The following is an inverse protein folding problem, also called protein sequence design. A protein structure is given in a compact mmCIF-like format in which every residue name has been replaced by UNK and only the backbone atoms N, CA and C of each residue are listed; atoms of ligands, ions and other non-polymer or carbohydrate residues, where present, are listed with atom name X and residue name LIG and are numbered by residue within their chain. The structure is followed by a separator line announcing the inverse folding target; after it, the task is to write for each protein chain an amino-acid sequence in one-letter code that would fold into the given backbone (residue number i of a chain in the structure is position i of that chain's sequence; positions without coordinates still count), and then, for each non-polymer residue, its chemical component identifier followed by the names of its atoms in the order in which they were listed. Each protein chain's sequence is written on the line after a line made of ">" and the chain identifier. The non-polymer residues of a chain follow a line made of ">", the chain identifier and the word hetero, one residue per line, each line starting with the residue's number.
data_IF_541608894235
#
_entry.id   IF_541608894235
#
_cell.length_a   1.000
_cell.length_b   1.000
_cell.length_c   1.000
_cell.angle_alpha   90.00
_cell.angle_beta   90.00
_cell.angle_gamma   90.00
#
_symmetry.space_group_name_H-M   'P 1'
#
loop_
_entity.id
_entity.type
_entity.pdbx_description
1 polymer ?
#
# COMPACT_ATOMS: atom_id res chain seq x y z
N UNK A 1 -23.13 -21.39 23.26
CA UNK A 1 -22.49 -22.81 22.99
C UNK A 1 -22.24 -22.37 21.68
N UNK A 2 -21.31 -23.00 21.48
CA UNK A 2 -20.79 -23.48 20.29
C UNK A 2 -21.02 -24.94 19.78
N UNK A 3 -21.49 -25.02 18.38
CA UNK A 3 -21.99 -26.09 17.08
C UNK A 3 -20.82 -27.29 17.51
N UNK A 4 -20.79 -28.19 17.33
CA UNK A 4 -20.67 -30.11 17.67
C UNK A 4 -19.53 -29.33 16.26
N UNK A 5 -20.12 -29.04 14.92
CA UNK A 5 -19.09 -28.91 14.07
C UNK A 5 -17.79 -27.20 14.40
N UNK A 6 -18.28 -26.33 14.88
CA UNK A 6 -17.52 -25.53 15.29
C UNK A 6 -15.90 -26.19 16.56
N UNK A 7 -16.54 -26.99 17.39
CA UNK A 7 -15.95 -27.82 18.18
C UNK A 7 -14.62 -28.63 17.25
N UNK A 8 -15.44 -29.69 16.23
CA UNK A 8 -14.54 -30.08 15.44
C UNK A 8 -13.68 -29.59 14.35
N UNK A 9 -13.81 -28.42 13.92
CA UNK A 9 -13.24 -27.30 13.27
C UNK A 9 -12.11 -26.82 14.19
N UNK A 10 -11.57 -26.85 15.46
CA UNK A 10 -11.16 -25.55 15.93
C UNK A 10 -10.20 -27.33 16.72
N UNK A 11 -10.66 -28.36 16.45
CA UNK A 11 -9.81 -29.78 17.06
C UNK A 11 -8.70 -29.71 15.81
N UNK A 12 -9.39 -29.81 14.75
CA UNK A 12 -8.68 -30.29 13.36
C UNK A 12 -7.41 -29.38 13.09
N UNK A 13 -8.33 -27.65 13.12
CA UNK A 13 -7.17 -26.50 13.15
C UNK A 13 -5.72 -26.92 13.91
N UNK A 14 -5.95 -27.19 15.20
CA UNK A 14 -4.92 -27.70 16.59
C UNK A 14 -4.44 -28.31 16.29
N UNK A 15 -4.57 -29.41 15.49
CA UNK A 15 -4.05 -30.12 15.10
C UNK A 15 -2.94 -30.27 14.20
N UNK A 16 -3.41 -29.58 12.97
CA UNK A 16 -2.37 -28.62 12.01
C UNK A 16 -1.36 -27.82 12.49
N UNK A 17 -1.82 -26.95 13.33
CA UNK A 17 -0.75 -25.83 13.71
C UNK A 17 -0.18 -25.56 15.11
N UNK A 18 -0.73 -26.48 15.96
CA UNK A 18 -0.61 -26.51 17.11
C UNK A 18 -1.40 -26.09 17.93
N UNK A 19 -1.97 -26.61 19.05
CA UNK A 19 -3.18 -25.59 19.63
C UNK A 19 -3.05 -24.32 20.20
N UNK A 20 -1.72 -23.68 20.77
CA UNK A 20 -0.97 -22.30 21.07
C UNK A 20 -1.00 -21.82 20.12
N UNK A 21 -1.68 -22.06 18.75
CA UNK A 21 -1.56 -21.21 17.62
C UNK A 21 -2.95 -21.32 16.80
N UNK A 22 -3.78 -21.72 17.36
CA UNK A 22 -5.76 -21.60 17.52
C UNK A 22 -5.89 -20.48 18.31
N UNK A 23 -6.25 -19.34 18.33
CA UNK A 23 -6.65 -18.40 18.84
C UNK A 23 -8.26 -18.27 18.63
N UNK A 24 -8.96 -18.31 20.22
CA UNK A 24 -10.63 -18.74 19.98
C UNK A 24 -10.84 -18.07 21.35
N UNK A 25 -10.33 -17.28 22.12
CA UNK A 25 -11.00 -15.94 23.07
C UNK A 25 -10.79 -15.17 22.67
N UNK A 26 -11.83 -14.23 22.93
CA UNK A 26 -12.17 -13.03 22.17
C UNK A 26 -11.55 -11.98 22.54
N UNK A 27 -10.62 -11.63 23.79
CA UNK A 27 -9.87 -10.70 24.08
C UNK A 27 -8.47 -11.09 22.94
N UNK A 28 -7.77 -12.75 22.88
CA UNK A 28 -7.07 -12.43 21.94
C UNK A 28 -7.18 -12.33 20.23
N UNK A 29 -8.27 -12.62 19.68
CA UNK A 29 -8.86 -12.03 18.45
C UNK A 29 -8.91 -10.75 17.79
N UNK A 30 -9.26 -9.53 19.12
CA UNK A 30 -9.52 -8.70 18.94
C UNK A 30 -8.78 -7.79 18.15
N UNK A 31 -7.71 -7.81 18.14
CA UNK A 31 -6.43 -6.90 16.91
C UNK A 31 -6.48 -7.51 15.63
N UNK A 32 -6.84 -8.75 15.69
CA UNK A 32 -7.07 -9.20 14.09
C UNK A 32 -8.22 -8.59 13.63
N UNK A 33 -9.48 -8.75 14.16
CA UNK A 33 -11.01 -8.52 14.16
C UNK A 33 -11.22 -7.24 13.44
N UNK A 34 -10.45 -5.90 13.52
CA UNK A 34 -10.20 -5.02 13.24
C UNK A 34 -9.21 -3.97 12.48
N UNK A 35 -8.89 -3.53 11.52
CA UNK A 35 -8.00 -2.61 10.36
C UNK A 35 -7.74 -1.43 11.09
N UNK A 36 -6.56 -1.29 10.98
CA UNK A 36 -5.61 -0.11 11.15
C UNK A 36 -6.17 1.26 11.52
N UNK A 37 -7.28 1.28 10.43
CA UNK A 37 -8.33 2.62 11.08
C UNK A 37 -9.35 2.35 11.52
N UNK A 38 -9.60 1.49 12.34
CA UNK A 38 -10.68 1.01 13.29
C UNK A 38 -12.02 1.07 12.41
N UNK A 39 -12.56 1.52 11.29
CA UNK A 39 -13.52 1.82 10.12
C UNK A 39 -13.92 0.64 9.61
N UNK A 40 -13.15 -0.60 9.35
CA UNK A 40 -13.60 -1.65 9.03
C UNK A 40 -13.66 -3.07 10.25
N UNK A 41 -14.59 -3.78 10.81
CA UNK A 41 -14.15 -5.04 11.34
C UNK A 41 -15.50 -6.14 11.17
N UNK A 42 -14.90 -7.08 11.72
CA UNK A 42 -15.92 -8.10 11.81
C UNK A 42 -15.59 -9.03 12.70
N UNK A 43 -16.61 -10.43 13.41
CA UNK A 43 -15.79 -11.14 14.33
C UNK A 43 -15.51 -12.80 12.98
N UNK A 44 -14.25 -13.27 14.22
CA UNK A 44 -14.05 -14.93 13.36
C UNK A 44 -14.19 -16.40 14.24
N UNK A 45 -14.63 -16.95 14.12
CA UNK A 45 -14.32 -17.93 14.73
C UNK A 45 -12.98 -18.72 15.45
N UNK A 46 -11.87 -17.99 14.60
CA UNK A 46 -10.84 -17.86 15.31
C UNK A 46 -9.71 -17.82 14.71
N UNK A 47 -8.66 -17.27 14.92
CA UNK A 47 -7.54 -16.31 14.42
C UNK A 47 -6.21 -17.83 14.30
N UNK A 48 -5.68 -18.36 13.25
CA UNK A 48 -4.73 -19.31 12.89
C UNK A 48 -3.22 -19.20 12.54
N UNK A 49 -2.30 -19.30 13.09
CA UNK A 49 -1.06 -18.81 12.94
C UNK A 49 0.25 -19.88 12.19
N UNK A 50 -0.53 -20.18 11.34
CA UNK A 50 0.65 -21.25 10.42
C UNK A 50 2.15 -20.71 10.26
N UNK A 51 3.49 -22.11 10.22
CA UNK A 51 4.45 -21.58 10.40
C UNK A 51 5.31 -22.21 9.03
N UNK A 52 4.77 -22.54 8.21
CA UNK A 52 5.02 -23.43 7.04
C UNK A 52 4.14 -23.44 5.66
N UNK A 53 4.33 -24.00 4.96
CA UNK A 53 3.67 -23.74 3.71
C UNK A 53 2.46 -24.99 3.68
N UNK A 54 2.99 -25.75 4.27
CA UNK A 54 2.47 -27.14 4.59
C UNK A 54 1.39 -26.82 5.57
N UNK A 55 1.77 -26.04 6.91
CA UNK A 55 0.64 -25.76 7.24
C UNK A 55 -0.72 -24.63 7.11
N UNK A 56 0.02 -23.87 6.19
CA UNK A 56 -1.46 -23.05 5.19
C UNK A 56 -2.31 -24.33 4.60
N UNK A 57 -1.18 -24.72 3.65
CA UNK A 57 -2.27 -25.86 2.56
C UNK A 57 -3.24 -26.50 3.67
N UNK A 58 -2.45 -26.84 4.53
CA UNK A 58 -3.52 -27.64 5.50
C UNK A 58 -4.88 -27.01 6.13
N UNK A 59 -4.36 -25.83 6.83
CA UNK A 59 -5.55 -25.07 7.15
C UNK A 59 -6.67 -24.90 6.34
N UNK A 60 -5.96 -24.20 4.64
CA UNK A 60 -6.89 -24.10 3.50
C UNK A 60 -7.93 -25.30 3.33
N UNK A 61 -7.65 -26.33 3.26
CA UNK A 61 -7.86 -27.92 3.12
C UNK A 61 -9.21 -27.85 4.30
N UNK A 62 -8.98 -27.69 5.62
CA UNK A 62 -9.97 -28.12 6.68
C UNK A 62 -10.52 -26.99 6.43
N UNK A 63 -10.76 -25.71 6.30
CA UNK A 63 -11.67 -24.65 5.84
C UNK A 63 -12.60 -24.91 4.92
N UNK A 64 -11.93 -25.52 4.01
CA UNK A 64 -12.89 -25.95 2.67
C UNK A 64 -13.73 -26.96 3.14
N UNK A 65 -13.18 -27.96 3.93
CA UNK A 65 -14.24 -28.97 4.37
C UNK A 65 -15.42 -28.56 5.30
N UNK A 66 -14.87 -27.52 6.29
CA UNK A 66 -16.04 -27.01 7.00
C UNK A 66 -16.99 -25.82 6.47
N UNK A 67 -16.33 -25.68 5.41
CA UNK A 67 -17.10 -24.31 4.20
C UNK A 67 -17.35 -22.90 5.36
N UNK A 68 -15.81 -22.82 5.91
CA UNK A 68 -15.58 -21.68 6.12
C UNK A 68 -14.78 -20.44 5.65
N UNK A 69 -15.13 -19.06 5.64
CA UNK A 69 -14.11 -18.16 4.75
C UNK A 69 -13.00 -17.89 5.63
N UNK A 70 -11.99 -18.10 4.87
CA UNK A 70 -10.50 -17.57 5.11
C UNK A 70 -10.15 -15.86 4.87
N UNK A 71 -9.74 -15.11 5.76
CA UNK A 71 -9.41 -13.87 5.82
C UNK A 71 -7.61 -14.17 6.02
N UNK A 72 -6.88 -13.83 5.13
CA UNK A 72 -5.12 -13.93 4.55
C UNK A 72 -4.99 -12.48 5.77
N UNK A 73 -4.53 -12.48 6.64
CA UNK A 73 -4.11 -11.43 7.47
C UNK A 73 -2.11 -11.43 8.02
N UNK A 74 -1.44 -10.46 7.44
CA UNK A 74 -0.12 -10.13 7.86
C UNK A 74 0.05 -8.41 9.02
N UNK A 75 0.92 -8.21 8.46
CA UNK A 75 0.72 -6.71 9.40
C UNK A 75 -0.02 -6.41 9.40
N UNK A 76 -1.48 -6.18 9.12
CA UNK A 76 -2.55 -5.38 9.20
C UNK A 76 -2.63 -4.01 9.01
N UNK A 77 -1.80 -3.69 8.53
CA UNK A 77 -1.28 -2.18 8.10
C UNK A 77 -2.28 -1.46 7.10
N UNK A 78 -3.24 -2.44 6.08
CA UNK A 78 -3.90 -1.78 5.10
C UNK A 78 -5.00 -0.73 5.49
N UNK A 79 -5.70 -0.12 4.72
CA UNK A 79 -6.26 1.03 4.62
C UNK A 79 -8.12 1.10 3.93
N UNK A 80 -8.17 -0.10 3.52
CA UNK A 80 -9.43 -0.19 2.85
C UNK A 80 -10.13 -2.10 3.45
N UNK A 81 -10.42 -2.16 4.22
CA UNK A 81 -10.45 -3.36 5.31
C UNK A 81 -10.23 -4.68 4.50
N UNK A 82 -9.47 -4.76 3.49
CA UNK A 82 -9.06 -6.21 2.64
C UNK A 82 -8.60 -7.79 3.88
N UNK A 83 -7.82 -6.85 4.95
CA UNK A 83 -7.35 -7.71 5.69
C UNK A 83 -7.75 -8.23 7.16
N UNK A 84 -9.26 -7.82 7.32
CA UNK A 84 -9.94 -8.09 8.24
C UNK A 84 -11.38 -8.66 8.07
N UNK A 85 -12.33 -9.81 8.79
CA UNK A 85 -13.36 -9.97 8.24
C UNK A 85 -14.51 -9.18 8.33
N UNK A 86 -15.77 -9.89 7.31
CA UNK A 86 -16.52 -9.14 6.64
C UNK A 86 -17.46 -8.76 8.66
N UNK A 87 -18.21 -7.68 8.43
CA UNK A 87 -19.72 -7.93 9.66
C UNK A 87 -20.30 -9.35 9.39
N UNK A 88 -20.78 -9.43 10.79
CA UNK A 88 -21.74 -11.02 10.61
C UNK A 88 -23.36 -10.17 9.78
N UNK A 89 -23.80 -11.29 8.62
CA UNK A 89 -25.15 -11.18 7.71
C UNK A 89 -25.28 -12.46 8.47
N UNK A 90 -26.85 -12.29 8.12
CA UNK A 90 -27.91 -13.41 8.31
C UNK A 90 -27.48 -14.11 7.16
N UNK A 91 -27.09 -15.88 7.38
CA UNK A 91 -26.77 -16.73 6.36
C UNK A 91 -25.34 -16.29 6.11
N UNK A 92 -24.15 -15.78 6.54
CA UNK A 92 -22.91 -15.69 6.25
C UNK A 92 -22.22 -16.77 6.47
N UNK A 93 -21.10 -17.18 5.92
CA UNK A 93 -20.46 -18.48 6.42
C UNK A 93 -19.72 -17.94 7.30
N UNK A 94 -19.38 -18.55 8.81
CA UNK A 94 -18.31 -18.01 9.77
C UNK A 94 -17.08 -17.98 8.96
N UNK A 95 -16.01 -17.08 9.54
CA UNK A 95 -14.62 -17.00 9.52
C UNK A 95 -13.70 -17.42 9.89
N UNK A 96 -12.39 -17.59 8.95
CA UNK A 96 -11.07 -18.13 9.74
C UNK A 96 -10.30 -16.63 9.68
N UNK A 97 -9.33 -16.23 10.38
CA UNK A 97 -8.50 -15.49 10.06
C UNK A 97 -6.86 -15.98 10.06
N UNK A 98 -6.45 -16.34 8.88
CA UNK A 98 -5.20 -16.88 8.88
C UNK A 98 -3.82 -15.50 8.95
N UNK A 99 -3.12 -15.90 10.36
CA UNK A 99 -2.00 -14.78 10.47
C UNK A 99 -0.66 -15.01 9.91
N UNK A 100 -0.28 -14.49 8.69
CA UNK A 100 0.98 -15.42 8.50
C UNK A 100 2.25 -14.56 8.72
N UNK A 101 2.11 -14.16 10.25
CA UNK A 101 3.36 -13.50 11.16
C UNK A 101 4.18 -14.32 11.33
N UNK A 102 4.16 -15.67 11.48
CA UNK A 102 5.24 -16.37 11.72
C UNK A 102 5.90 -17.03 10.57
N UNK A 103 5.38 -16.63 8.86
CA UNK A 103 6.41 -17.10 8.37
C UNK A 103 7.55 -15.79 8.18
N UNK A 104 8.20 -15.62 8.67
CA UNK A 104 9.21 -14.86 8.91
C UNK A 104 10.94 -15.76 8.77
N UNK A 105 11.46 -16.26 8.48
CA UNK A 105 12.06 -16.88 7.74
C UNK A 105 13.01 -16.16 5.57
N UNK A 106 13.59 -15.44 6.24
CA UNK A 106 14.56 -14.98 5.30
C UNK A 106 15.68 -15.32 5.02
N UNK A 107 16.10 -15.83 3.78
CA UNK A 107 17.14 -16.74 2.98
C UNK A 107 18.55 -15.19 2.88
N UNK A 108 19.38 -16.12 2.95
CA UNK A 108 21.05 -15.17 2.50
C UNK A 108 20.57 -14.31 0.92
N UNK A 109 20.78 -13.35 1.01
CA UNK A 109 21.18 -12.23 -0.04
C UNK A 109 22.14 -13.12 -1.26
N UNK A 110 21.49 -12.92 -2.03
CA UNK A 110 22.47 -13.22 -3.51
C UNK A 110 22.40 -11.84 -4.09
N UNK A 111 24.06 -11.44 -3.67
CA UNK A 111 24.77 -10.31 -3.94
C UNK A 111 24.78 -10.46 -5.61
N UNK A 112 24.99 -11.62 -6.29
CA UNK A 112 25.65 -11.79 -7.98
C UNK A 112 24.06 -11.53 -8.61
N UNK A 113 23.24 -12.08 -8.28
CA UNK A 113 21.44 -12.03 -8.54
C UNK A 113 21.32 -10.71 -8.30
N UNK A 114 21.63 -10.16 -7.10
CA UNK A 114 20.55 -9.13 -6.06
C UNK A 114 19.88 -9.06 -6.08
N UNK A 115 19.20 -10.38 -5.11
CA UNK A 115 17.64 -10.77 -4.87
C UNK A 115 17.95 -11.67 -3.83
N UNK A 116 16.84 -11.83 -3.13
CA UNK A 116 16.39 -12.68 -1.48
C UNK A 116 15.34 -13.14 -1.42
N UNK A 117 15.37 -14.33 -1.25
CA UNK A 117 13.74 -15.27 -0.58
C UNK A 117 13.41 -14.52 0.87
N UNK A 118 12.08 -14.20 0.58
CA UNK A 118 11.55 -13.78 1.98
C UNK A 118 10.33 -14.47 2.25
N UNK A 119 9.80 -14.98 3.32
CA UNK A 119 8.50 -15.32 3.60
C UNK A 119 7.60 -14.21 4.05
N UNK A 120 5.93 -14.60 4.11
CA UNK A 120 5.48 -13.67 3.72
C UNK A 120 5.42 -12.62 4.65
N UNK A 121 5.29 -13.05 6.04
CA UNK A 121 5.35 -12.32 7.29
C UNK A 121 6.59 -11.53 7.51
N UNK A 122 8.01 -11.84 6.84
CA UNK A 122 9.07 -10.82 6.98
C UNK A 122 8.48 -9.44 6.83
N UNK A 123 9.01 -7.95 7.82
CA UNK A 123 8.93 -7.12 7.34
C UNK A 123 9.19 -6.41 6.76
N UNK A 124 9.26 -5.16 5.66
CA UNK A 124 9.76 -4.68 5.12
C UNK A 124 10.95 -3.66 5.80
N UNK A 125 11.08 -3.37 6.97
CA UNK A 125 12.25 -3.03 7.46
C UNK A 125 13.36 -4.57 7.95
N UNK A 126 12.79 -5.75 8.18
CA UNK A 126 13.83 -6.73 7.90
C UNK A 126 14.14 -6.82 6.85
N UNK A 127 13.53 -6.94 5.79
CA UNK A 127 14.24 -7.41 4.08
C UNK A 127 15.12 -6.00 4.15
N UNK A 128 14.88 -4.97 4.02
CA UNK A 128 15.81 -3.71 4.29
C UNK A 128 17.30 -3.48 5.21
N UNK A 129 17.39 -3.95 6.16
CA UNK A 129 18.39 -4.15 6.92
C UNK A 129 18.84 -5.70 6.23
N UNK A 130 18.41 -6.31 6.13
CA UNK A 130 18.89 -7.76 5.43
C UNK A 130 19.94 -7.05 4.07
N UNK A 131 19.00 -6.48 3.34
CA UNK A 131 19.90 -5.99 2.04
C UNK A 131 21.09 -5.25 2.22
N UNK A 132 21.05 -3.92 2.96
CA UNK A 132 22.02 -3.11 3.48
C UNK A 132 23.70 -4.06 4.37
N UNK A 133 22.96 -5.24 5.26
CA UNK A 133 23.96 -5.62 5.57
C UNK A 133 24.83 -6.53 4.35
N UNK A 134 24.18 -6.45 3.23
CA UNK A 134 24.66 -7.09 1.69
C UNK A 134 25.38 -6.13 0.79
N UNK A 135 25.18 -5.12 1.66
CA UNK A 135 25.85 -3.84 0.48
C UNK A 135 24.36 -3.19 -0.70
N UNK A 136 23.52 -3.86 -0.57
CA UNK A 136 22.11 -3.61 -1.35
C UNK A 136 20.84 -2.22 -0.73
N UNK A 137 20.44 -2.35 -1.01
CA UNK A 137 19.13 -1.94 -0.93
C UNK A 137 17.54 -2.33 -1.42
N UNK A 138 16.66 -1.95 -0.51
CA UNK A 138 15.53 -2.34 -1.26
C UNK A 138 15.05 -1.30 -2.06
N UNK A 139 14.04 -1.74 -3.76
CA UNK A 139 13.46 -0.73 -3.85
C UNK A 139 11.90 -0.05 -3.81
N UNK A 140 11.38 -0.58 -2.46
CA UNK A 140 10.37 -0.36 -1.99
C UNK A 140 10.15 0.03 -0.64
N UNK A 141 9.85 1.41 -0.26
CA UNK A 141 9.76 1.94 1.15
C UNK A 141 8.14 3.04 1.22
N UNK A 142 7.88 2.75 2.00
CA UNK A 142 7.07 3.21 2.74
C UNK A 142 6.55 3.57 4.19
N UNK A 143 5.67 4.39 4.90
CA UNK A 143 5.77 4.68 6.12
C UNK A 143 5.62 3.77 7.35
N UNK A 144 4.51 2.68 6.93
CA UNK A 144 4.13 1.07 7.75
C UNK A 144 5.43 0.61 7.59
N UNK A 145 6.24 0.43 7.27
CA UNK A 145 7.70 -0.37 6.96
C UNK A 145 7.88 -1.43 7.92
N UNK A 146 7.87 -1.08 9.04
CA UNK A 146 7.96 -1.62 10.35
C UNK A 146 7.00 -2.78 10.40
N UNK A 147 5.81 -2.74 10.26
CA UNK A 147 4.95 -3.51 10.66
C UNK A 147 4.65 -4.03 8.85
N UNK A 148 3.91 -3.37 8.02
CA UNK A 148 4.00 -3.94 6.46
C UNK A 148 4.73 -5.35 6.34
N UNK A 149 4.56 -6.36 5.87
CA UNK A 149 4.98 -7.36 5.70
C UNK A 149 5.01 -7.66 4.42
N UNK A 150 6.10 -8.42 3.60
CA UNK A 150 6.30 -8.91 2.34
C UNK A 150 4.91 -9.49 1.51
N UNK A 151 4.14 -10.51 2.03
CA UNK A 151 3.23 -10.92 1.42
C UNK A 151 1.67 -9.94 1.52
N UNK A 152 2.17 -9.09 2.60
CA UNK A 152 0.50 -7.87 2.54
C UNK A 152 0.93 -6.90 0.88
N UNK A 153 2.30 -6.57 1.49
CA UNK A 153 2.62 -5.38 0.15
C UNK A 153 2.74 -5.99 -1.14
N UNK A 154 3.17 -7.50 -1.48
CA UNK A 154 2.82 -7.90 -2.90
C UNK A 154 0.79 -8.39 -2.96
N UNK A 155 0.53 -8.42 -1.95
CA UNK A 155 -0.97 -8.91 -1.95
C UNK A 155 -1.96 -7.23 -2.47
N UNK A 156 -1.44 -6.40 -2.06
CA UNK A 156 -1.83 -4.99 -2.33
C UNK A 156 -1.27 -4.26 -3.58
N UNK A 157 -0.34 -4.88 -4.22
CA UNK A 157 0.48 -4.09 -4.91
C UNK A 157 1.74 -3.26 -4.94
N UNK A 158 1.45 -2.54 -3.22
CA UNK A 158 2.26 -1.60 -2.43
C UNK A 158 3.21 -0.68 -3.15
N UNK A 159 3.43 0.77 -3.46
CA UNK A 159 4.36 1.38 -4.16
C UNK A 159 5.07 1.99 -3.45
N UNK A 160 5.15 3.25 -2.75
CA UNK A 160 5.87 4.04 -1.72
C UNK A 160 6.52 5.66 -2.61
N UNK A 161 7.41 5.93 -2.27
CA UNK A 161 8.11 6.82 -2.57
C UNK A 161 8.84 7.08 -3.94
N UNK A 162 9.42 5.66 -3.59
CA UNK A 162 10.69 5.33 -4.61
C UNK A 162 10.11 4.71 -6.11
N UNK A 163 8.50 4.43 -6.55
CA UNK A 163 8.41 3.87 -7.22
C UNK A 163 8.27 4.56 -8.53
N UNK A 164 8.63 5.84 -9.12
CA UNK A 164 9.13 6.64 -9.66
C UNK A 164 10.33 5.66 -10.40
N UNK A 165 11.42 5.54 -9.38
CA UNK A 165 13.02 4.91 -10.14
C UNK A 165 12.31 3.45 -10.27
N UNK A 166 12.17 2.55 -9.20
CA UNK A 166 12.10 1.44 -9.19
C UNK A 166 10.12 0.43 -9.44
N UNK A 167 9.32 1.20 -9.32
CA UNK A 167 8.21 0.86 -9.72
C UNK A 167 7.50 0.39 -8.60
N UNK A 168 6.54 -0.33 -8.53
CA UNK A 168 5.36 -1.06 -7.20
C UNK A 168 6.18 -2.57 -7.43
N UNK A 169 5.60 -3.19 -6.34
CA UNK A 169 6.08 -4.37 -5.61
C UNK A 169 5.69 -5.75 -6.58
N UNK A 170 4.90 -5.37 -7.60
CA UNK A 170 4.79 -6.13 -9.20
C UNK A 170 5.92 -6.45 -9.71
N UNK A 171 6.76 -5.13 -9.64
CA UNK A 171 8.00 -5.18 -10.41
C UNK A 171 8.95 -5.55 -9.99
N UNK A 172 9.14 -6.19 -8.05
CA UNK A 172 9.60 -6.51 -7.64
C UNK A 172 10.26 -7.88 -7.39
N UNK A 173 8.98 -8.59 -7.89
CA UNK A 173 8.68 -9.67 -7.67
C UNK A 173 9.16 -10.96 -8.48
N UNK A 174 10.01 -11.69 -8.39
CA UNK A 174 11.18 -12.30 -9.74
C UNK A 174 10.68 -13.81 -9.65
N UNK A 175 9.90 -14.43 -8.49
CA UNK A 175 9.77 -15.81 -7.93
C UNK A 175 8.34 -15.54 -6.68
N UNK A 176 7.19 -16.57 -7.19
CA UNK A 176 6.51 -16.39 -5.60
C UNK A 176 6.10 -18.23 -5.82
N UNK A 177 5.49 -18.12 -4.35
CA UNK A 177 5.17 -18.85 -3.22
C UNK A 177 3.63 -18.72 -3.16
N UNK A 178 2.50 -19.59 -3.17
CA UNK A 178 1.66 -19.40 -2.98
C UNK A 178 0.64 -20.79 -2.90
N UNK A 179 -0.44 -20.39 -1.89
CA UNK A 179 -1.41 -21.53 -1.64
C UNK A 179 -2.34 -21.28 -2.37
N UNK A 180 -3.12 -22.43 -3.25
CA UNK A 180 -5.17 -21.79 -3.67
C UNK A 180 -5.57 -22.26 -2.59
N UNK A 181 -6.44 -21.72 -3.22
CA UNK A 181 -8.31 -22.27 -2.16
C UNK A 181 -8.10 -24.17 -2.58
N UNK A 182 -7.62 -24.67 -3.45
CA UNK A 182 -7.89 -26.46 -3.12
C UNK A 182 -6.54 -27.09 -2.15
N UNK A 183 -5.78 -26.17 -1.65
CA UNK A 183 -4.84 -26.37 -0.84
C UNK A 183 -3.76 -27.01 -1.85
N UNK A 184 -3.30 -26.50 -2.98
CA UNK A 184 -2.23 -26.77 -3.72
C UNK A 184 -1.20 -25.37 -3.35
N UNK A 185 0.00 -26.01 -3.68
CA UNK A 185 1.26 -25.43 -3.61
C UNK A 185 1.80 -24.77 -5.11
N UNK A 186 2.12 -23.29 -5.58
CA UNK A 186 2.38 -23.15 -6.47
C UNK A 186 3.25 -22.00 -6.74
N UNK A 187 3.53 -22.00 -8.03
CA UNK A 187 4.44 -21.05 -8.06
C UNK A 187 6.11 -21.34 -7.78
N UNK A 188 7.23 -20.63 -8.61
CA UNK A 188 8.49 -21.03 -8.00
C UNK A 188 9.32 -19.47 -7.37
N UNK A 189 10.05 -20.43 -6.75
CA UNK A 189 11.13 -19.21 -6.05
C UNK A 189 12.51 -19.05 -6.36
N UNK A 190 12.35 -19.83 -7.90
CA UNK A 190 14.06 -19.42 -9.08
C UNK A 190 14.53 -18.26 -9.00
N UNK A 191 13.56 -17.28 -9.49
CA UNK A 191 14.21 -16.02 -9.28
C UNK A 191 14.69 -15.66 -10.96
N UNK A 192 14.44 -16.44 -11.80
CA UNK A 192 15.21 -16.24 -12.94
C UNK A 192 14.42 -14.96 -13.94
N UNK A 193 15.38 -14.43 -14.20
CA UNK A 193 15.04 -13.41 -15.13
C UNK A 193 14.16 -13.52 -16.85
N UNK A 194 14.55 -14.97 -17.15
CA UNK A 194 14.02 -15.60 -18.28
C UNK A 194 13.30 -16.68 -17.99
N UNK A 195 12.03 -16.24 -17.70
CA UNK A 195 11.46 -17.60 -16.81
C UNK A 195 10.08 -17.33 -18.14
N UNK A 196 9.78 -18.29 -19.28
CA UNK A 196 8.82 -17.79 -20.01
C UNK A 196 7.78 -19.18 -19.92
N UNK A 197 7.82 -20.45 -18.95
CA UNK A 197 7.66 -21.45 -18.97
C UNK A 197 5.64 -21.22 -18.62
N UNK A 198 4.79 -20.67 -18.96
CA UNK A 198 3.53 -20.80 -18.70
C UNK A 198 3.37 -19.68 -17.94
N UNK A 199 2.26 -19.35 -17.65
CA UNK A 199 1.55 -18.09 -16.85
C UNK A 199 2.20 -17.47 -15.67
N UNK A 200 2.82 -16.29 -15.64
CA UNK A 200 3.73 -15.37 -14.64
C UNK A 200 2.94 -15.41 -13.49
N UNK A 201 3.03 -16.43 -12.22
CA UNK A 201 2.44 -16.14 -11.07
C UNK A 201 2.93 -14.83 -10.37
N UNK A 202 3.74 -14.39 -10.14
CA UNK A 202 4.34 -12.92 -9.58
C UNK A 202 3.23 -11.86 -9.92
N UNK A 203 3.04 -11.82 -10.98
CA UNK A 203 1.93 -10.32 -11.66
C UNK A 203 0.63 -10.87 -11.48
N UNK A 204 -0.13 -12.16 -11.80
CA UNK A 204 -1.21 -12.81 -11.32
C UNK A 204 -1.61 -12.40 -9.61
N UNK A 205 -0.46 -12.61 -8.83
CA UNK A 205 -1.12 -12.50 -7.33
C UNK A 205 -0.51 -11.03 -6.83
N UNK A 206 0.26 -10.50 -7.34
CA UNK A 206 0.30 -8.66 -7.07
C UNK A 206 -0.75 -8.31 -7.13
N UNK A 207 -1.61 -7.78 -6.48
CA UNK A 207 -2.72 -7.40 -6.60
C UNK A 207 -3.93 -7.90 -6.36
N UNK A 208 -3.72 -8.65 -5.84
CA UNK A 208 -5.27 -10.13 -5.81
C UNK A 208 -5.23 -9.75 -4.51
N UNK A 209 -4.80 -9.03 -3.31
CA UNK A 209 -5.38 -8.39 -2.10
C UNK A 209 -5.88 -9.77 -1.03
N UNK A 210 -5.62 -11.55 -1.77
CA UNK A 210 -5.67 -12.36 -0.69
C UNK A 210 -6.86 -13.53 -1.10
N UNK A 211 -7.41 -12.83 -3.23
CA UNK A 211 -8.58 -13.70 -3.56
C UNK A 211 -8.46 -14.69 -3.99
N UNK A 212 -6.95 -14.68 -4.51
CA UNK A 212 -6.90 -15.72 -5.53
C UNK A 212 -6.21 -16.89 -5.11
N UNK A 213 -4.91 -16.28 -4.09
CA UNK A 213 -4.17 -17.62 -3.11
C UNK A 213 -3.41 -16.73 -1.88
N UNK A 214 -3.29 -17.46 -0.97
CA UNK A 214 -2.44 -16.92 -0.12
C UNK A 214 -0.93 -17.17 -0.57
N UNK A 215 -0.41 -16.05 -0.43
CA UNK A 215 1.32 -15.64 -0.72
C UNK A 215 1.69 -15.74 0.89
N UNK A 216 2.94 -16.99 0.44
CA UNK A 216 3.60 -17.76 1.67
C UNK A 216 5.18 -17.42 1.83
N UNK A 217 5.72 -17.38 0.75
CA UNK A 217 7.02 -16.66 0.61
C UNK A 217 7.32 -16.02 -1.23
N UNK A 218 8.07 -14.89 -1.38
CA UNK A 218 8.81 -14.56 -2.69
C UNK A 218 10.00 -14.11 -2.47
N UNK A 219 10.65 -14.49 -4.16
CA UNK A 219 12.03 -14.22 -4.42
C UNK A 219 12.01 -12.69 -4.66
N UNK A 220 12.38 -12.03 -4.14
CA UNK A 220 12.55 -10.56 -4.54
C UNK A 220 13.53 -9.22 -5.28
N UNK A 221 13.38 -9.00 -5.97
CA UNK A 221 14.56 -8.25 -6.28
C UNK A 221 15.14 -7.03 -4.94
N UNK A 222 16.86 -6.84 -5.16
CA UNK A 222 17.25 -5.88 -5.05
C UNK A 222 18.00 -5.06 -5.67
N UNK A 223 18.36 -3.48 -4.91
CA UNK A 223 18.79 -2.89 -6.02
C UNK A 223 20.46 -2.18 -5.45
N UNK A 224 21.24 -1.42 -5.71
CA UNK A 224 22.80 -0.82 -5.32
C UNK A 224 22.26 0.22 -4.69
N UNK A 225 22.66 -0.11 -3.46
CA UNK A 225 23.11 1.40 -2.39
C UNK A 225 23.21 2.54 -2.93
N UNK A 226 22.89 3.35 -3.02
CA UNK A 226 23.49 4.70 -3.05
C UNK A 226 23.87 5.48 -2.07
N UNK A 227 24.89 5.66 -1.65
CA UNK A 227 25.36 6.31 -0.61
C UNK A 227 25.00 7.74 -0.78
N UNK A 228 25.16 8.57 -2.08
CA UNK A 228 25.54 10.11 -2.08
C UNK A 228 24.08 10.37 -2.11
N UNK A 229 23.75 11.83 -1.58
CA UNK A 229 21.80 11.98 -1.80
C UNK A 229 21.84 13.47 -1.65
N UNK A 230 20.81 13.94 -2.64
CA UNK A 230 20.83 15.41 -3.00
C UNK A 230 18.82 15.56 -2.28
N UNK A 231 18.89 16.33 -1.79
CA UNK A 231 17.29 16.34 -1.05
C UNK A 231 16.92 17.67 -1.68
N UNK A 232 15.65 18.25 -2.13
CA UNK A 232 15.12 19.72 -2.48
C UNK A 232 14.06 19.17 -2.13
N UNK A 233 13.43 21.08 -1.57
CA UNK A 233 12.47 21.50 -1.45
C UNK A 233 12.05 22.48 -2.48
N UNK A 234 11.10 22.53 -2.57
CA UNK A 234 11.04 23.54 -4.13
C UNK A 234 9.17 24.43 -3.75
N UNK A 235 9.05 25.64 -3.67
CA UNK A 235 7.98 26.61 -3.41
C UNK A 235 7.66 26.91 -4.92
N UNK A 236 6.47 26.31 -5.91
CA UNK A 236 6.17 26.92 -7.01
C UNK A 236 4.79 27.38 -6.81
N UNK A 237 4.74 28.35 -7.78
CA UNK A 237 3.52 29.54 -7.81
C UNK A 237 2.39 28.08 -8.88
N UNK A 238 2.54 27.54 -9.15
CA UNK A 238 1.53 27.11 -9.53
C UNK A 238 1.55 25.12 -10.08
N UNK A 239 0.30 24.48 -9.96
CA UNK A 239 0.73 23.13 -10.11
C UNK A 239 1.56 22.95 -11.57
N UNK A 240 1.23 23.56 -12.47
CA UNK A 240 1.50 23.77 -14.25
C UNK A 240 3.25 23.97 -13.80
N UNK A 241 3.93 24.45 -13.10
CA UNK A 241 5.09 24.62 -12.78
C UNK A 241 5.44 23.15 -12.27
N UNK A 242 5.09 22.98 -11.29
CA UNK A 242 5.46 21.49 -10.37
C UNK A 242 5.78 20.47 -11.50
N UNK A 243 4.23 20.28 -12.49
CA UNK A 243 4.67 19.61 -13.94
C UNK A 243 5.54 19.71 -14.13
N UNK A 244 5.67 21.21 -14.86
CA UNK A 244 7.38 21.74 -16.12
C UNK A 244 8.76 21.25 -15.22
N UNK A 245 8.38 21.66 -13.77
CA UNK A 245 9.84 20.98 -13.18
C UNK A 245 10.12 19.86 -13.21
N UNK A 246 8.88 18.57 -12.97
CA UNK A 246 8.81 17.28 -13.01
C UNK A 246 9.64 17.03 -14.38
N UNK A 247 8.76 17.58 -15.70
CA UNK A 247 9.28 17.29 -16.94
C UNK A 247 10.85 17.18 -16.98
N UNK A 248 11.48 18.23 -16.51
CA UNK A 248 12.72 18.74 -16.83
C UNK A 248 13.82 17.85 -15.75
N UNK A 249 13.82 17.72 -14.73
CA UNK A 249 13.83 16.64 -13.33
C UNK A 249 13.70 15.12 -14.49
N UNK A 250 13.20 14.61 -14.79
CA UNK A 250 13.04 13.62 -15.39
C UNK A 250 13.88 13.58 -16.70
N UNK A 251 14.05 14.40 -17.52
CA UNK A 251 15.09 14.60 -18.55
C UNK A 251 16.13 14.51 -18.63
N UNK A 252 16.77 15.41 -17.03
CA UNK A 252 18.53 16.07 -17.29
C UNK A 252 18.64 15.29 -15.51
N UNK A 253 18.09 14.28 -14.99
CA UNK A 253 18.30 13.54 -13.80
C UNK A 253 17.99 12.45 -13.65
N UNK A 254 19.62 12.17 -13.57
CA UNK A 254 19.19 10.26 -13.99
C UNK A 254 19.23 9.90 -12.56
N UNK A 255 19.97 10.29 -11.83
CA UNK A 255 19.75 10.22 -10.20
C UNK A 255 18.34 10.30 -9.51
N UNK A 256 16.96 10.57 -10.00
CA UNK A 256 16.14 11.09 -9.33
C UNK A 256 15.38 9.68 -8.49
N UNK A 257 15.05 9.33 -7.50
CA UNK A 257 14.60 8.82 -6.65
C UNK A 257 12.92 8.59 -6.64
N UNK A 258 12.78 10.14 -5.80
CA UNK A 258 11.43 10.07 -5.75
C UNK A 258 11.16 11.51 -5.91
N UNK A 259 9.67 12.59 -6.42
CA UNK A 259 9.44 13.59 -6.33
C UNK A 259 7.78 13.77 -6.02
N UNK A 260 7.78 14.12 -4.72
CA UNK A 260 6.41 14.72 -4.02
C UNK A 260 6.16 15.89 -4.18
N UNK A 261 4.66 15.59 -3.78
CA UNK A 261 4.06 16.96 -4.09
C UNK A 261 3.17 17.09 -2.28
N UNK A 262 3.23 18.55 -1.99
CA UNK A 262 2.85 18.95 -0.74
C UNK A 262 1.73 20.40 -0.90
N UNK A 263 0.56 20.15 -0.77
CA UNK A 263 -0.10 21.16 -0.12
C UNK A 263 0.02 22.22 0.66
N UNK A 264 0.13 23.59 0.28
CA UNK A 264 -0.21 24.47 1.48
C UNK A 264 -0.64 24.44 2.97
N UNK A 265 -1.90 23.66 2.71
CA UNK A 265 -2.54 23.30 3.92
C UNK A 265 -2.14 21.75 4.51
N UNK A 266 -1.53 20.80 4.01
CA UNK A 266 -0.32 19.80 4.90
C UNK A 266 0.52 20.31 5.51
N UNK A 267 1.33 21.30 4.44
CA UNK A 267 2.81 22.18 4.83
C UNK A 267 2.58 23.14 5.72
N UNK A 268 1.42 23.27 6.06
CA UNK A 268 1.03 24.30 7.38
C UNK A 268 0.80 23.28 8.42
N UNK A 269 -0.05 22.39 7.97
CA UNK A 269 -0.38 21.46 9.42
C UNK A 269 0.74 20.68 9.93
N UNK A 270 1.48 20.81 9.03
CA UNK A 270 3.16 19.85 9.53
C UNK A 270 3.74 20.48 10.58
N UNK A 271 4.10 21.98 9.71
CA UNK A 271 4.98 22.57 10.61
C UNK A 271 4.31 23.24 11.76
N UNK A 272 3.13 23.15 12.11
CA UNK A 272 2.51 23.43 13.18
C UNK A 272 2.55 22.19 14.30
N UNK A 273 2.62 20.98 13.56
CA UNK A 273 2.93 19.70 14.37
C UNK A 273 4.08 19.51 15.09
N UNK A 274 5.20 20.41 14.18
CA UNK A 274 6.38 19.90 14.50
C UNK A 274 6.91 21.02 15.00
N UNK A 275 6.37 22.27 15.01
CA UNK A 275 6.47 23.18 16.10
C UNK A 275 8.02 23.98 14.77
N UNK A 276 7.97 24.18 14.08
CA UNK A 276 9.24 24.48 13.04
C UNK A 276 8.76 24.90 11.61
N UNK A 277 8.59 26.38 11.57
CA UNK A 277 8.39 26.88 10.23
C UNK A 277 9.13 26.15 8.86
N UNK A 278 8.04 25.85 7.39
CA UNK A 278 8.66 25.26 6.34
C UNK A 278 10.09 26.30 5.94
N UNK A 279 10.84 25.29 5.31
CA UNK A 279 12.73 25.73 5.44
C UNK A 279 12.62 26.95 4.30
N UNK A 280 11.48 26.66 3.12
CA UNK A 280 10.79 27.62 2.20
C UNK A 280 9.44 28.08 1.92
N UNK A 281 9.64 29.22 1.63
CA UNK A 281 8.04 30.22 1.95
C UNK A 281 8.04 31.27 0.65
N UNK A 282 7.23 31.16 0.20
CA UNK A 282 6.59 32.08 -0.38
C UNK A 282 5.19 32.71 -0.14
N UNK A 283 4.53 34.11 -0.11
CA UNK A 283 3.14 34.37 -0.17
C UNK A 283 3.00 34.22 -1.73
N UNK A 284 3.68 33.37 -2.83
CA UNK A 284 3.05 33.47 -4.20
C UNK A 284 2.88 31.50 -4.44
N UNK A 285 3.91 30.73 -3.00
CA UNK A 285 3.14 29.46 -2.91
C UNK A 285 2.11 29.06 -3.25
N UNK A 286 2.26 28.44 -3.98
CA UNK A 286 1.00 27.46 -4.77
C UNK A 286 0.82 25.83 -4.31
N UNK A 287 2.48 25.54 -3.82
CA UNK A 287 2.28 23.99 -4.15
C UNK A 287 4.10 23.90 -3.53
N UNK A 288 4.34 23.07 -2.94
CA UNK A 288 5.73 22.35 -2.59
C UNK A 288 5.94 21.18 -3.20
N UNK A 289 7.14 21.26 -4.03
CA UNK A 289 7.82 19.95 -4.52
C UNK A 289 9.21 19.31 -4.13
N UNK A 290 8.53 18.10 -3.48
CA UNK A 290 10.19 17.85 -3.05
C UNK A 290 11.12 16.78 -3.72
N UNK A 291 12.13 16.69 -4.03
CA UNK A 291 12.73 15.96 -4.48
C UNK A 291 14.36 15.13 -4.24
N UNK A 292 13.94 13.94 -4.16
CA UNK A 292 14.89 13.24 -3.59
C UNK A 292 15.94 12.74 -4.81
N UNK A 293 16.99 12.74 -5.15
CA UNK A 293 18.16 11.95 -5.89
C UNK A 293 19.33 10.95 -4.65
N UNK A 294 19.47 10.02 -5.17
CA UNK A 294 20.34 8.80 -5.12
C UNK A 294 21.06 8.74 -5.92
N UNK A 295 22.62 8.16 -6.12
CA UNK A 295 23.47 7.74 -6.79
C UNK A 295 24.80 7.36 -6.29
N UNK A 296 25.79 6.87 -6.71
CA UNK A 296 27.39 6.69 -6.54
C UNK A 296 28.22 7.88 -6.01
N UNK A 297 27.82 8.94 -6.94
CA UNK A 297 28.23 10.37 -7.30
C UNK A 297 27.56 11.40 -6.46
N UNK A 298 28.03 12.26 -6.31
CA UNK A 298 26.72 13.23 -5.80
C UNK A 298 26.15 14.33 -6.67
N UNK A 299 24.84 13.70 -6.67
CA UNK A 299 23.96 14.31 -7.25
C UNK A 299 23.25 15.48 -7.80
N UNK A 300 23.45 16.63 -6.37
CA UNK A 300 23.49 17.60 -6.10
C UNK A 300 23.51 18.88 -7.48
N UNK A 301 24.43 18.98 -8.08
CA UNK A 301 25.06 18.96 -9.18
C UNK A 301 23.62 19.58 -10.14
N UNK A 302 23.52 18.17 -10.60
CA UNK A 302 22.78 17.99 -12.25
C UNK A 302 20.94 18.67 -10.93
N UNK A 303 20.85 18.27 -10.03
CA UNK A 303 19.41 18.92 -9.72
C UNK A 303 19.70 20.50 -9.34
N UNK A 304 20.53 21.25 -8.81
CA UNK A 304 20.85 22.75 -9.13
C UNK A 304 20.84 23.03 -10.78
N UNK A 305 21.45 22.26 -11.17
CA UNK A 305 20.89 22.66 -12.33
C UNK A 305 19.85 22.99 -13.27
N UNK A 306 18.79 22.19 -13.10
CA UNK A 306 17.55 22.36 -13.34
C UNK A 306 16.88 22.92 -12.55
N UNK A 307 17.29 23.50 -11.37
CA UNK A 307 16.44 24.23 -10.00
C UNK A 307 16.89 25.30 -10.70
N UNK A 308 18.00 25.97 -11.12
CA UNK A 308 18.37 27.32 -11.48
C UNK A 308 18.03 27.68 -13.06
N UNK A 309 17.34 26.53 -13.58
CA UNK A 309 16.40 26.61 -15.19
C UNK A 309 14.96 26.70 -15.19
N UNK A 310 14.42 26.47 -13.79
CA UNK A 310 13.15 26.10 -13.86
C UNK A 310 12.00 27.45 -13.61
N UNK A 311 11.38 27.43 -14.43
CA UNK A 311 10.41 28.98 -14.62
C UNK A 311 9.36 28.40 -13.22
N UNK A 312 9.41 29.19 -12.66
CA UNK A 312 7.80 29.63 -11.63
C UNK A 312 8.28 28.74 -9.93
N UNK A 313 9.43 28.36 -9.85
CA UNK A 313 10.09 28.19 -8.49
C UNK A 313 9.81 29.61 -7.80
N UNK A 314 9.57 29.91 -6.94
CA UNK A 314 9.55 31.16 -5.96
C UNK A 314 10.38 30.76 -4.66
N UNK A 315 10.85 29.93 -4.03
CA UNK A 315 12.15 29.76 -3.15
C UNK A 315 12.55 28.04 -3.34
N UNK A 316 13.56 27.79 -2.62
CA UNK A 316 14.14 26.26 -2.70
C UNK A 316 15.46 26.27 -1.67
N UNK A 317 15.21 25.39 -1.48
CA UNK A 317 16.36 24.88 -0.61
C UNK A 317 16.63 23.24 -0.83
N UNK A 318 18.12 22.99 -1.06
CA UNK A 318 18.46 21.56 -1.48
C UNK A 318 19.71 21.50 -0.26
N UNK A 319 20.13 20.36 0.03
CA UNK A 319 20.61 19.82 0.86
C UNK A 319 21.54 18.36 0.64
N UNK A 320 22.66 18.15 0.97
CA UNK A 320 23.40 16.72 0.71
C UNK A 320 23.90 16.47 2.02
N UNK A 321 23.86 17.26 3.11
CA UNK A 321 23.62 16.71 4.48
C UNK A 321 22.59 15.99 5.52
N UNK A 322 23.17 14.70 5.50
CA UNK A 322 22.88 13.77 6.15
C UNK A 322 21.59 14.72 7.51
N UNK A 323 21.91 15.53 7.95
CA UNK A 323 21.06 15.84 8.78
C UNK A 323 19.97 16.75 9.14
N UNK A 324 20.59 17.82 7.98
CA UNK A 324 19.70 18.60 7.09
C UNK A 324 18.22 18.15 6.55
N UNK A 325 19.00 16.77 5.83
CA UNK A 325 17.78 15.86 4.86
C UNK A 325 16.83 15.20 5.85
N UNK A 326 17.56 14.90 7.05
CA UNK A 326 16.16 14.32 7.79
C UNK A 326 15.20 15.21 8.08
N UNK A 327 16.00 16.73 8.52
CA UNK A 327 15.08 17.80 8.53
C UNK A 327 13.86 18.17 7.77
N UNK A 328 14.27 18.69 6.40
CA UNK A 328 13.73 18.64 4.97
C UNK A 328 12.71 17.58 5.28
N UNK A 329 12.95 16.72 4.62
CA UNK A 329 12.00 14.88 4.45
C UNK A 329 10.85 14.90 5.96
N UNK A 330 11.16 15.46 7.17
CA UNK A 330 10.35 15.21 8.31
C UNK A 330 8.83 16.11 7.82
N UNK A 331 8.92 17.22 7.20
CA UNK A 331 8.08 18.14 6.54
C UNK A 331 6.75 17.09 5.47
N UNK A 332 7.88 15.98 4.81
CA UNK A 332 6.62 14.97 4.20
C UNK A 332 5.99 13.98 5.15
N UNK A 333 7.51 13.45 5.81
CA UNK A 333 7.06 11.81 6.33
C UNK A 333 6.14 12.05 7.76
N UNK A 334 6.06 13.40 7.97
CA UNK A 334 5.65 13.34 9.53
C UNK A 334 3.71 14.24 9.09
N UNK A 335 3.16 14.27 7.88
CA UNK A 335 2.43 14.92 7.28
C UNK A 335 0.89 13.96 7.73
N UNK A 336 0.98 12.35 7.48
CA UNK A 336 0.04 11.54 8.44
C UNK A 336 -0.13 11.71 9.70
N UNK A 337 1.32 11.81 10.47
CA UNK A 337 1.25 11.91 11.93
C UNK A 337 0.55 13.53 12.26
N UNK A 338 0.69 14.40 12.13
CA UNK A 338 0.41 15.95 11.81
C UNK A 338 -1.52 15.34 11.31
N UNK A 339 -2.02 15.02 10.28
CA UNK A 339 -3.34 14.99 9.88
C UNK A 339 -4.16 13.92 11.30
N UNK A 340 -3.00 12.94 11.84
CA UNK A 340 -3.70 11.82 12.64
C UNK A 340 -3.88 12.78 14.33
N UNK A 341 -2.94 13.64 14.09
CA UNK A 341 -3.68 14.62 15.69
C UNK A 341 -4.79 15.38 15.68
N UNK A 342 -4.63 15.88 14.65
CA UNK A 342 -5.95 17.00 14.00
C UNK A 342 -6.85 16.18 13.89
N UNK A 343 -7.20 14.83 13.53
CA UNK A 343 -8.56 14.62 13.42
C UNK A 343 -8.60 13.87 14.55
N UNK A 344 -7.85 13.60 15.99
CA UNK A 344 -8.01 13.55 17.51
C UNK A 344 -8.69 14.86 17.49
N UNK A 345 -8.29 15.80 17.84
CA UNK A 345 -8.41 17.09 17.91
C UNK A 345 -10.48 17.15 17.68
N UNK A 346 -10.61 17.06 16.69
CA UNK A 346 -11.83 17.22 15.77
C UNK A 346 -12.63 15.73 16.18
N UNK A 347 -12.42 14.88 16.62
CA UNK A 347 -12.85 13.58 17.30
C UNK A 347 -13.42 12.81 16.06
N UNK A 348 -13.48 13.06 14.99
CA UNK A 348 -13.79 12.02 13.93
C UNK A 348 -12.87 11.77 13.11
N UNK A 349 -12.89 10.32 12.70
CA UNK A 349 -11.56 9.82 11.82
C UNK A 349 -11.79 10.52 10.61
N UNK A 350 -10.55 10.92 10.30
CA UNK A 350 -10.16 11.48 8.84
C UNK A 350 -10.20 10.36 7.68
N UNK A 351 -11.34 10.51 6.55
CA UNK A 351 -11.90 10.07 5.69
C UNK A 351 -10.14 10.22 4.35
N UNK A 352 -9.84 9.31 3.94
CA UNK A 352 -9.00 9.26 3.09
C UNK A 352 -9.26 8.43 1.69
N UNK A 353 -8.94 9.57 0.67
CA UNK A 353 -8.85 8.74 -0.58
C UNK A 353 -7.26 8.79 -1.33
N UNK A 354 -7.34 8.15 -2.21
CA UNK A 354 -5.77 7.60 -2.63
C UNK A 354 -6.14 7.09 -3.66
N UNK A 355 -5.68 8.28 -5.17
CA UNK A 355 -5.94 8.50 -6.31
C UNK A 355 -5.25 8.50 -6.81
N UNK A 356 -4.92 8.05 -8.40
CA UNK A 356 -3.97 8.98 -9.78
C UNK A 356 -4.78 9.23 -10.66
N UNK A 357 -4.35 10.63 -11.10
CA UNK A 357 -4.79 11.16 -12.68
C UNK A 357 -3.70 11.33 -13.21
N UNK A 358 -3.56 11.15 -14.26
CA UNK A 358 -2.92 12.01 -15.49
C UNK A 358 -2.86 12.98 -15.26
N UNK A 359 -1.09 13.74 -15.07
CA UNK A 359 -0.13 15.10 -14.61
C UNK A 359 -1.39 16.11 -15.05
N UNK A 360 -1.83 16.43 -16.24
CA UNK A 360 -2.31 17.75 -16.73
C UNK A 360 -3.55 17.78 -15.91
N UNK A 361 -4.66 16.99 -15.67
CA UNK A 361 -5.56 16.72 -14.66
C UNK A 361 -5.38 16.69 -13.31
N UNK A 362 -4.24 16.80 -12.85
CA UNK A 362 -4.16 17.10 -11.26
C UNK A 362 -4.74 18.40 -10.90
N UNK A 363 -4.57 19.82 -11.45
CA UNK A 363 -5.14 20.98 -11.38
C UNK A 363 -6.91 20.85 -10.91
N UNK A 364 -7.79 19.76 -11.47
CA UNK A 364 -8.87 19.61 -11.79
C UNK A 364 -9.41 18.73 -10.65
N UNK A 365 -8.46 17.72 -10.51
CA UNK A 365 -8.60 17.46 -9.48
C UNK A 365 -9.28 17.14 -8.24
N UNK A 366 -7.87 18.70 -7.75
CA UNK A 366 -7.77 18.95 -6.50
C UNK A 366 -8.90 20.26 -6.51
N UNK A 367 -9.37 20.78 -7.59
CA UNK A 367 -10.25 21.70 -7.59
C UNK A 367 -11.87 20.68 -7.14
N UNK A 368 -11.62 19.62 -7.55
CA UNK A 368 -13.10 19.22 -7.43
C UNK A 368 -13.17 18.52 -5.73
N UNK A 369 -12.11 17.99 -5.76
CA UNK A 369 -11.79 17.64 -3.87
C UNK A 369 -11.76 19.13 -3.57
N UNK A 370 -11.00 19.79 -3.45
CA UNK A 370 -11.70 21.30 -2.63
C UNK A 370 -13.05 21.12 -2.17
N UNK A 371 -13.72 21.52 -3.78
CA UNK A 371 -15.54 21.48 -3.44
C UNK A 371 -16.00 20.42 -2.91
N UNK A 372 -15.76 19.50 -2.92
CA UNK A 372 -16.02 18.39 -2.35
C UNK A 372 -16.04 18.98 -0.68
N UNK A 373 -14.76 18.91 0.01
CA UNK A 373 -14.92 19.43 0.78
C UNK A 373 -15.37 20.59 1.57
N UNK A 374 -15.47 21.75 0.49
CA UNK A 374 -16.42 23.01 1.19
C UNK A 374 -17.84 22.46 0.84
N UNK A 375 -18.08 22.11 0.35
CA UNK A 375 -20.20 21.21 0.38
C UNK A 375 -19.84 20.43 1.33
N UNK A 376 -18.99 19.58 2.25
CA UNK A 376 -18.75 18.35 3.49
C UNK A 376 -18.89 19.63 4.32
N UNK A 377 -18.13 20.75 4.50
CA UNK A 377 -17.84 21.37 5.64
C UNK A 377 -16.54 20.88 6.43
N UNK A 378 -15.53 20.35 5.86
CA UNK A 378 -14.22 19.63 5.89
C UNK A 378 -12.70 20.24 5.89
N UNK A 379 -12.07 19.68 5.91
CA UNK A 379 -10.94 20.34 5.79
C UNK A 379 -10.22 19.27 4.87
N UNK A 380 -9.44 19.70 3.82
CA UNK A 380 -9.03 19.42 2.94
C UNK A 380 -7.20 18.79 2.62
N UNK A 381 -6.43 18.29 2.98
CA UNK A 381 -5.36 18.29 3.41
C UNK A 381 -4.08 16.85 2.20
N UNK A 382 -4.20 17.58 1.20
CA UNK A 382 -3.52 17.16 0.06
C UNK A 382 -2.21 17.02 -0.41
N UNK A 383 -1.89 15.67 -0.09
CA UNK A 383 -0.08 15.35 -0.33
C UNK A 383 -0.39 14.07 -0.73
N UNK A 384 1.09 13.85 -1.86
CA UNK A 384 1.34 12.76 -2.41
C UNK A 384 2.58 12.42 -4.06
N UNK A 385 2.59 11.63 -4.36
CA UNK A 385 3.40 11.61 -5.23
C UNK A 385 3.63 11.94 -6.42
N UNK A 386 4.03 13.27 -6.60
CA UNK A 386 3.78 14.08 -8.08
C UNK A 386 4.15 13.30 -9.39
N UNK A 387 5.07 12.62 -9.55
CA UNK A 387 5.92 11.85 -10.42
C UNK A 387 4.71 10.72 -11.21
N UNK A 388 3.77 10.21 -10.50
CA UNK A 388 2.87 9.05 -10.85
C UNK A 388 1.07 9.72 -10.51
N UNK A 389 1.28 11.65 -10.38
CA UNK A 389 0.17 11.97 -10.69
C UNK A 389 -0.84 11.17 -9.66
N UNK A 390 -0.20 10.90 -8.12
CA UNK A 390 -1.01 10.44 -6.86
C UNK A 390 -1.32 11.07 -6.24
N UNK A 391 -2.16 11.50 -5.48
CA UNK A 391 -2.62 12.54 -4.41
C UNK A 391 -3.14 11.54 -3.48
N UNK A 392 -2.84 11.99 -2.17
CA UNK A 392 -3.49 11.12 -0.67
C UNK A 392 -4.25 12.24 -0.67
N UNK A 393 -5.96 12.45 -0.51
CA UNK A 393 -6.81 13.41 -0.33
C UNK A 393 -7.30 12.98 1.19
N UNK A 394 -6.84 13.92 2.10
CA UNK A 394 -7.26 13.81 3.30
C UNK A 394 -8.59 14.91 4.16
N UNK A 395 -9.38 14.20 4.00
CA UNK A 395 -10.69 14.84 4.43
C UNK A 395 -11.20 14.89 6.07
N UNK A 396 -10.52 15.86 6.32
CA UNK A 396 -10.54 16.09 8.52
C UNK A 396 -11.91 16.59 8.68
N UNK A 397 -12.84 15.96 9.62
CA UNK A 397 -13.67 16.29 10.08
C UNK A 397 -15.31 16.17 8.84
N UNK A 398 -14.98 15.18 8.09
CA UNK A 398 -15.44 14.45 6.96
C UNK A 398 -17.39 14.01 7.78
N UNK A 399 -18.34 14.57 7.58
CA UNK A 399 -19.14 14.55 8.03
C UNK A 399 -20.74 13.73 7.15
N UNK A 400 -20.03 14.04 5.64
CA UNK A 400 -20.85 12.75 4.71
C UNK A 400 -19.70 12.05 3.87
N UNK A 401 -19.16 11.04 4.16
CA UNK A 401 -17.64 10.41 3.38
C UNK A 401 -17.79 9.90 2.29
N UNK A 402 -18.94 9.34 2.08
CA UNK A 402 -19.50 8.80 1.07
C UNK A 402 -19.99 9.70 -0.20
N UNK A 403 -20.45 11.08 -0.25
CA UNK A 403 -20.94 11.91 -0.83
C UNK A 403 -19.36 12.43 -1.30
N UNK A 404 -18.45 12.43 -0.77
CA UNK A 404 -17.20 13.26 -0.90
C UNK A 404 -16.42 11.71 -1.92
N UNK A 405 -16.67 10.53 -1.59
CA UNK A 405 -16.20 9.44 -2.20
C UNK A 405 -16.80 9.65 -3.53
N UNK A 406 -18.40 9.58 -3.88
CA UNK A 406 -19.20 9.37 -5.26
C UNK A 406 -18.38 10.90 -5.77
N UNK A 407 -18.11 12.30 -5.64
CA UNK A 407 -18.13 13.69 -6.40
C UNK A 407 -16.51 13.22 -6.48
N UNK A 408 -15.34 12.50 -5.75
CA UNK A 408 -14.22 12.64 -6.07
C UNK A 408 -13.56 11.40 -7.13
N UNK A 409 -14.49 10.20 -7.00
CA UNK A 409 -13.95 9.25 -7.41
C UNK A 409 -14.29 8.95 -8.96
N UNK A 410 -15.89 9.48 -9.00
CA UNK A 410 -16.41 9.51 -10.16
C UNK A 410 -15.73 10.88 -11.14
N UNK A 411 -15.29 12.13 -10.59
CA UNK A 411 -14.54 12.68 -11.01
C UNK A 411 -13.07 12.27 -11.58
N UNK A 412 -12.48 11.56 -10.67
CA UNK A 412 -10.99 10.84 -10.91
C UNK A 412 -11.36 9.67 -12.18
N UNK A 413 -12.18 8.99 -12.30
CA UNK A 413 -12.67 8.50 -13.35
C UNK A 413 -12.95 8.97 -15.02
N UNK A 414 -13.40 10.41 -14.74
CA UNK A 414 -14.16 11.20 -15.62
C UNK A 414 -12.85 11.52 -17.12
N UNK A 415 -11.48 11.59 -15.60
CA UNK A 415 -10.12 12.53 -16.11
C UNK A 415 -9.16 11.31 -16.45
N UNK A 416 -9.67 10.11 -16.46
CA UNK A 416 -8.71 8.87 -17.38
C UNK A 416 -8.18 8.12 -16.16
N UNK A 417 -8.36 8.46 -14.84
CA UNK A 417 -7.02 7.85 -13.29
C UNK A 417 -7.95 6.43 -13.06
N UNK A 418 -7.49 6.36 -11.91
CA UNK A 418 -7.71 5.15 -10.38
C UNK A 418 -8.02 5.63 -10.21
N UNK A 419 -9.09 5.27 -9.18
CA UNK A 419 -9.83 4.87 -7.44
C UNK A 419 -8.94 4.71 -6.72
N UNK A 420 -7.70 3.73 -7.24
CA UNK A 420 -6.73 3.41 -5.61
C UNK A 420 -5.43 3.54 -7.08
N UNK A 421 -4.19 4.20 -6.06
CA UNK A 421 -3.07 4.28 -6.40
C UNK A 421 -1.99 3.11 -5.98
N UNK A 422 -2.39 3.14 -4.40
CA UNK A 422 -1.26 2.51 -3.68
C UNK A 422 -2.05 1.39 -2.61
N UNK A 423 -2.93 1.67 -1.88
CA UNK A 423 -4.37 1.61 -1.12
C UNK A 423 -4.61 -0.31 -0.96
N UNK A 424 -5.07 -0.05 -2.43
CA UNK A 424 -5.63 -1.34 -2.80
C UNK A 424 -7.63 -0.91 -2.78
N UNK A 425 -8.25 -2.05 -3.44
CA UNK A 425 -9.70 -1.91 -3.10
C UNK A 425 -10.18 -2.06 -2.10
N UNK A 426 -10.08 -3.06 -1.25
CA UNK A 426 -10.47 -3.74 -0.20
C UNK A 426 -11.93 -4.33 -0.22
N UNK A 427 -12.91 -3.65 0.34
CA UNK A 427 -14.08 -3.81 0.34
C UNK A 427 -14.56 -2.30 0.32
N UNK A 428 -13.22 -0.98 0.86
CA UNK A 428 -14.00 -0.07 0.47
C UNK A 428 -14.01 0.44 -0.46
N UNK A 429 -13.45 0.28 -1.81
CA UNK A 429 -13.76 0.73 -2.99
C UNK A 429 -14.57 -0.25 -3.90
N UNK A 430 -15.07 -1.46 -3.75
CA UNK A 430 -15.76 -2.63 -4.48
C UNK A 430 -16.79 -1.56 -5.19
N UNK A 431 -17.69 -0.65 -4.24
CA UNK A 431 -18.98 -0.34 -4.86
C UNK A 431 -18.06 0.64 -6.53
N UNK A 432 -17.31 1.15 -6.50
CA UNK A 432 -17.25 2.26 -7.27
C UNK A 432 -16.15 1.51 -8.77
N UNK A 433 -16.05 0.43 -8.46
CA UNK A 433 -15.17 -0.33 -9.51
C UNK A 433 -15.65 0.01 -10.83
N UNK A 434 -16.57 0.01 -11.21
CA UNK A 434 -17.76 0.06 -12.31
C UNK A 434 -17.18 1.35 -12.78
N UNK A 435 -16.74 2.22 -12.22
CA UNK A 435 -16.32 3.99 -12.97
C UNK A 435 -14.71 3.68 -13.81
N UNK A 436 -13.95 2.63 -13.16
CA UNK A 436 -12.80 2.61 -13.55
C UNK A 436 -12.75 0.90 -14.72
N UNK A 437 -13.51 -0.08 -14.65
CA UNK A 437 -13.21 -1.37 -15.30
C UNK A 437 -14.79 -1.16 -15.99
N UNK A 438 -14.61 -2.00 -17.80
CA UNK A 438 -15.96 -2.00 -17.76
C UNK A 438 -16.62 -3.65 -17.68
N UNK A 439 -17.83 -3.32 -18.20
CA UNK A 439 -18.23 -4.77 -17.25
C UNK A 439 -17.34 -6.29 -17.93
N UNK A 440 -16.59 -6.57 -19.38
CA UNK A 440 -15.96 -7.69 -19.84
C UNK A 440 -14.84 -7.50 -18.86
N UNK A 441 -13.97 -6.52 -18.08
CA UNK A 441 -12.92 -6.62 -17.45
C UNK A 441 -13.28 -7.32 -16.31
N UNK A 442 -14.73 -6.78 -15.59
CA UNK A 442 -15.35 -7.47 -14.18
C UNK A 442 -15.29 -8.30 -14.83
N UNK A 443 -15.72 -9.13 -15.32
CA UNK A 443 -16.46 -10.67 -15.64
C UNK A 443 -15.20 -11.14 -15.91
N UNK A 444 -14.29 -11.25 -16.94
CA UNK A 444 -12.66 -11.82 -16.60
C UNK A 444 -11.75 -11.58 -15.62
N UNK A 445 -12.09 -11.15 -14.68
CA UNK A 445 -11.28 -10.82 -13.16
C UNK A 445 -12.43 -11.89 -12.01
N UNK A 446 -13.77 -11.57 -12.25
CA UNK A 446 -14.33 -13.04 -12.00
C UNK A 446 -14.67 -14.14 -12.10
N UNK A 447 -14.18 -14.62 -13.47
CA UNK A 447 -13.88 -15.65 -14.00
C UNK A 447 -12.81 -16.42 -13.76
N UNK A 448 -11.54 -15.74 -13.26
CA UNK A 448 -10.24 -16.15 -12.64
C UNK A 448 -10.88 -16.38 -11.71
N UNK A 449 -11.20 -15.40 -10.64
CA UNK A 449 -11.30 -15.83 -9.55
C UNK A 449 -12.28 -17.45 -8.95
N UNK A 450 -13.48 -17.11 -9.65
CA UNK A 450 -13.59 -18.49 -9.48
C UNK A 450 -13.40 -19.77 -9.80
N UNK A 451 -12.13 -20.00 -11.09
CA UNK A 451 -11.42 -20.88 -11.49
C UNK A 451 -10.26 -21.59 -10.08
N UNK A 452 -9.84 -20.48 -9.61
CA UNK A 452 -9.30 -20.63 -8.52
C UNK A 452 -9.51 -21.08 -7.34
N UNK A 453 -10.54 -20.29 -6.92
CA UNK A 453 -11.39 -20.26 -5.27
C UNK A 453 -13.04 -20.48 -5.97
N UNK A 454 -13.57 -21.80 -6.46
CA UNK A 454 -14.82 -22.05 -6.94
C UNK A 454 -16.10 -21.67 -5.93
N UNK A 455 -15.09 -21.88 -4.37
CA UNK A 455 -16.07 -21.51 -3.21
C UNK A 455 -16.62 -20.74 -2.68
N UNK A 456 -15.62 -19.32 -3.48
CA UNK A 456 -15.29 -17.93 -2.82
C UNK A 456 -15.43 -18.06 -1.28
N UNK A 457 -14.13 -19.11 -0.97
CA UNK A 457 -13.86 -19.21 0.70
C UNK A 457 -12.46 -18.08 0.55
N UNK A 458 -11.93 -17.51 0.22
CA UNK A 458 -10.35 -16.48 0.10
C UNK A 458 -11.17 -15.23 -0.05
N UNK A 459 -10.82 -14.68 1.00
CA UNK A 459 -11.30 -13.17 1.07
C UNK A 459 -12.42 -12.54 0.45
N UNK A 460 -13.56 -13.40 0.81
CA UNK A 460 -14.89 -13.02 0.29
C UNK A 460 -15.24 -11.32 0.46
N UNK A 461 -16.28 -10.86 -0.85
CA UNK A 461 -16.07 -9.27 -0.72
C UNK A 461 -14.97 -8.43 -0.69
N UNK A 462 -13.81 -8.88 -1.07
CA UNK A 462 -12.60 -8.40 -1.47
C UNK A 462 -12.58 -8.34 -3.31
N UNK A 463 -12.45 -6.64 -3.72
CA UNK A 463 -11.73 -6.53 -4.90
C UNK A 463 -13.26 -6.64 -5.81
N UNK A 464 -14.42 -7.29 -5.34
CA UNK A 464 -15.68 -8.12 -5.98
C UNK A 464 -16.96 -8.08 -4.95
N UNK A 465 -17.72 -7.79 -5.48
CA UNK A 465 -18.96 -8.25 -4.80
C UNK A 465 -19.54 -9.68 -4.25
N UNK A 466 -19.42 -9.38 -2.75
CA UNK A 466 -20.15 -11.07 -2.48
C UNK A 466 -20.92 -11.31 -3.12
N UNK A 467 -20.91 -12.70 -3.23
CA UNK A 467 -21.96 -13.40 -3.94
C UNK A 467 -22.58 -12.97 -5.67
N UNK A 468 -21.43 -12.84 -6.49
CA UNK A 468 -21.56 -12.39 -7.93
C UNK A 468 -20.36 -13.50 -8.78
#
# INVERSE_FOLDING_TARGET
>A
MQSAAQVDLIEELSLAVGAAHVLVDDDLRAAYEVDWTGRYQGPCNAVVRPNSVEEVAAVIRICAVYDVTLVPQAGNTGLVGGSVPRPARSGARSAIVMSLTRLTRLGRVDTAAMQVTAEAGVTLTTWRESAHNAGLDTPVDFAARDTATIGGAIATNAGGSRVLRFGTMRRQVVGIEAVTAKGAIVGSLGGLPKETAGLHWPSLLAGSEGTLAVITAARLRLVPWFQHTATALVAVKSIESGIRLLAALRRSVTSLDAVEVIAPTAMRLVSDHIGQPPPVSSPETALYVMVDCADHSDPSEQLLDVLSQADGIVDSAITTDAVQRKRLVAFRDRITEAIAAASTEVGVPTFKLDVAVPLDALGDLIKVAQGAADADGCRLVPFGHLAEGNLHLNHIGASHPERIADTVLSAVASLGGTISAEHGIGVAKVPWMSLIRNPADLDAQAAIRTALDPADMLNPGVLHPQGT
#
